data_IF_863717009549
#
_entry.id   IF_863717009549
#
_cell.length_a   1.000
_cell.length_b   1.000
_cell.length_c   1.000
_cell.angle_alpha   90.00
_cell.angle_beta   90.00
_cell.angle_gamma   90.00
#
_symmetry.space_group_name_H-M   'P 1'
#
loop_
_entity.id
_entity.type
_entity.pdbx_description
1 polymer ?
#
# COMPACT_ATOMS: atom_id res chain seq x y z
N UNK A 1 -40.15 -36.04 10.98
CA UNK A 1 -39.05 -36.29 10.10
C UNK A 1 -39.28 -34.72 9.46
N UNK A 2 -39.71 -33.85 10.11
CA UNK A 2 -39.67 -32.31 9.63
C UNK A 2 -39.06 -31.26 10.38
N UNK A 3 -38.36 -32.06 10.91
CA UNK A 3 -37.25 -30.92 12.14
C UNK A 3 -36.01 -30.55 12.07
N UNK A 4 -35.48 -31.39 11.01
CA UNK A 4 -34.30 -31.60 10.45
C UNK A 4 -33.90 -30.70 9.55
N UNK A 5 -35.03 -29.96 8.89
CA UNK A 5 -34.71 -29.09 7.86
C UNK A 5 -34.27 -27.47 8.61
N UNK A 6 -34.84 -27.30 9.08
CA UNK A 6 -34.73 -25.57 9.89
C UNK A 6 -33.21 -25.26 10.74
N UNK A 7 -32.77 -26.51 11.32
CA UNK A 7 -31.20 -26.79 11.85
C UNK A 7 -30.48 -26.84 10.68
N UNK A 8 -30.35 -27.44 9.15
CA UNK A 8 -29.40 -26.88 8.48
C UNK A 8 -29.28 -25.92 8.08
N UNK A 9 -31.15 -25.12 7.70
CA UNK A 9 -30.72 -23.58 7.27
C UNK A 9 -29.87 -22.91 8.21
N UNK A 10 -30.29 -23.13 9.37
CA UNK A 10 -29.67 -22.21 10.81
C UNK A 10 -28.46 -22.32 10.59
N UNK A 11 -27.25 -23.25 10.03
CA UNK A 11 -26.17 -23.91 10.18
C UNK A 11 -25.32 -23.19 8.76
N UNK A 12 -26.35 -23.60 7.68
CA UNK A 12 -26.08 -22.30 6.66
C UNK A 12 -25.84 -21.05 6.52
N UNK A 13 -26.51 -20.26 7.60
CA UNK A 13 -26.95 -18.78 7.46
C UNK A 13 -25.51 -18.54 8.47
N UNK A 14 -25.51 -19.28 9.36
CA UNK A 14 -24.13 -19.44 10.20
C UNK A 14 -23.08 -19.15 9.85
N UNK A 15 -22.88 -19.88 8.96
CA UNK A 15 -21.52 -20.45 8.02
C UNK A 15 -21.67 -19.22 7.12
N UNK A 16 -22.96 -18.84 6.72
CA UNK A 16 -22.67 -17.90 5.81
C UNK A 16 -22.01 -16.35 6.04
N UNK A 17 -22.62 -15.91 7.38
CA UNK A 17 -22.27 -14.93 7.99
C UNK A 17 -20.64 -15.03 8.30
N UNK A 18 -20.21 -15.83 8.67
CA UNK A 18 -18.85 -16.09 8.93
C UNK A 18 -17.59 -16.02 8.02
N UNK A 19 -17.95 -15.94 6.89
CA UNK A 19 -16.94 -16.17 5.53
C UNK A 19 -17.00 -14.45 5.38
N UNK A 20 -17.14 -13.01 5.92
CA UNK A 20 -17.16 -12.01 5.67
C UNK A 20 -15.89 -11.31 6.15
N UNK A 21 -15.08 -12.38 7.37
CA UNK A 21 -14.17 -11.46 7.84
C UNK A 21 -12.38 -11.96 7.59
N UNK A 22 -12.40 -12.33 6.04
CA UNK A 22 -11.01 -12.36 5.08
C UNK A 22 -11.10 -10.94 4.79
N UNK A 23 -9.58 -10.28 5.17
CA UNK A 23 -9.54 -9.21 4.70
C UNK A 23 -7.95 -9.76 3.63
N UNK A 24 -7.44 -9.64 2.70
CA UNK A 24 -6.86 -9.81 1.64
C UNK A 24 -6.09 -8.44 1.31
N UNK A 25 -6.11 -7.76 2.12
CA UNK A 25 -5.44 -6.18 1.70
C UNK A 25 -4.00 -6.69 2.26
N UNK A 26 -3.08 -5.98 1.31
CA UNK A 26 -1.52 -6.00 1.92
C UNK A 26 -1.31 -5.35 3.03
N UNK A 27 -0.50 -6.57 4.07
CA UNK A 27 -0.24 -5.83 5.14
C UNK A 27 1.59 -4.78 5.05
N UNK A 28 0.67 -3.10 5.61
CA UNK A 28 1.81 -2.21 5.43
C UNK A 28 2.59 -1.83 6.62
N UNK A 29 3.68 -2.08 6.42
CA UNK A 29 4.37 -1.62 7.87
C UNK A 29 5.10 -0.47 7.40
N UNK A 30 4.99 0.63 8.58
CA UNK A 30 5.39 2.28 8.53
C UNK A 30 6.26 2.24 9.76
N UNK A 31 7.46 2.72 9.61
CA UNK A 31 7.97 3.65 10.64
C UNK A 31 8.99 4.35 10.13
N UNK A 32 9.50 5.15 11.00
CA UNK A 32 10.07 6.40 10.85
C UNK A 32 11.89 5.86 10.82
N UNK A 33 12.61 6.68 10.01
CA UNK A 33 14.07 6.28 9.71
C UNK A 33 14.86 7.27 10.72
N UNK A 34 15.73 7.02 11.00
CA UNK A 34 16.75 8.14 12.30
C UNK A 34 16.81 9.17 11.87
N UNK A 35 16.80 9.65 10.78
CA UNK A 35 16.60 10.89 10.22
C UNK A 35 15.18 11.74 9.56
N UNK A 36 14.26 10.64 10.32
CA UNK A 36 12.92 11.53 10.15
C UNK A 36 11.91 11.27 9.06
N UNK A 37 12.78 10.15 8.36
CA UNK A 37 12.13 10.08 6.75
C UNK A 37 11.04 8.72 7.12
N UNK A 38 9.72 8.85 6.89
CA UNK A 38 8.55 7.84 6.81
C UNK A 38 8.59 6.38 5.63
N UNK A 39 8.76 5.55 6.11
CA UNK A 39 9.09 4.36 5.08
C UNK A 39 7.67 3.06 5.44
N UNK A 40 6.97 3.19 3.88
CA UNK A 40 5.85 2.08 3.74
C UNK A 40 6.39 1.35 3.34
N UNK A 41 6.41 -0.05 3.92
CA UNK A 41 6.80 -1.22 3.59
C UNK A 41 5.75 -2.47 3.03
N UNK A 42 5.71 -3.13 2.46
CA UNK A 42 4.67 -4.43 1.83
C UNK A 42 5.59 -5.47 1.26
N UNK A 43 5.63 -6.30 2.21
CA UNK A 43 6.41 -7.54 1.53
C UNK A 43 5.32 -8.83 0.85
N UNK A 44 5.49 -8.73 -0.56
CA UNK A 44 5.60 -9.54 -1.06
C UNK A 44 6.19 -10.59 -2.02
N UNK A 45 6.57 -11.69 -1.12
CA UNK A 45 7.14 -12.48 -1.39
C UNK A 45 6.91 -13.71 -2.99
N UNK A 46 5.86 -13.42 -2.71
CA UNK A 46 4.87 -13.96 -4.17
C UNK A 46 5.56 -13.33 -5.78
N UNK A 47 6.34 -12.29 -6.13
CA UNK A 47 6.23 -11.14 -6.65
C UNK A 47 8.02 -11.15 -6.53
N UNK A 48 8.68 -11.95 -7.79
CA UNK A 48 10.00 -11.93 -8.07
C UNK A 48 10.29 -10.76 -8.43
N UNK A 49 10.21 -9.40 -8.12
CA UNK A 49 10.27 -8.20 -8.44
C UNK A 49 10.17 -6.90 -7.36
N UNK A 50 11.52 -6.26 -7.62
CA UNK A 50 11.57 -4.82 -6.09
C UNK A 50 10.89 -3.60 -6.83
N UNK A 51 10.20 -3.77 -6.27
CA UNK A 51 9.71 -1.80 -6.43
C UNK A 51 9.91 -0.93 -5.82
N UNK A 52 10.74 0.38 -5.51
CA UNK A 52 11.42 1.47 -4.83
C UNK A 52 10.93 2.52 -4.99
N UNK A 53 9.84 3.56 -4.38
CA UNK A 53 9.88 4.78 -4.65
C UNK A 53 10.11 5.50 -3.94
N UNK A 54 10.79 7.08 -3.62
CA UNK A 54 11.02 7.84 -3.44
C UNK A 54 10.17 9.11 -3.99
N UNK A 55 9.77 9.90 -2.62
CA UNK A 55 8.78 11.01 -3.07
C UNK A 55 9.20 12.06 -2.65
N UNK A 56 9.59 13.12 -3.08
CA UNK A 56 10.14 14.61 -2.24
C UNK A 56 9.27 15.35 -2.78
N UNK A 57 8.89 16.22 -1.43
CA UNK A 57 8.04 17.49 -1.11
C UNK A 57 8.80 18.47 -2.02
N UNK A 58 9.58 18.10 -3.01
CA UNK A 58 10.30 19.03 -4.03
C UNK A 58 9.57 19.71 -5.11
N UNK A 59 8.35 19.80 -5.27
CA UNK A 59 7.46 19.91 -6.06
C UNK A 59 7.86 21.13 -7.42
N UNK A 60 7.60 21.78 -8.75
CA UNK A 60 8.01 23.02 -9.67
C UNK A 60 7.00 24.21 -8.46
N UNK A 61 6.13 23.74 -7.61
CA UNK A 61 5.52 25.40 -6.92
C UNK A 61 6.61 25.63 -6.12
N UNK A 62 7.66 24.72 -5.50
CA UNK A 62 8.98 25.73 -5.20
C UNK A 62 9.75 26.25 -5.82
N UNK A 63 9.89 26.23 -6.85
CA UNK A 63 11.09 26.81 -8.03
C UNK A 63 11.16 28.21 -7.79
N UNK A 64 10.24 29.08 -7.22
CA UNK A 64 10.32 30.78 -6.57
C UNK A 64 10.86 31.34 -7.98
N UNK A 65 12.09 31.86 -7.79
CA UNK A 65 12.43 32.92 -8.77
C UNK A 65 12.97 32.31 -9.76
N UNK A 66 13.34 30.98 -9.58
CA UNK A 66 14.60 29.91 -10.56
C UNK A 66 13.37 29.11 -11.46
N UNK A 67 12.84 29.53 -12.03
CA UNK A 67 11.56 28.63 -12.63
C UNK A 67 12.33 27.66 -13.44
N UNK A 68 12.07 25.93 -13.23
CA UNK A 68 12.50 24.89 -14.15
C UNK A 68 13.43 24.29 -13.41
N UNK A 69 14.00 24.57 -11.76
CA UNK A 69 15.51 23.99 -10.83
C UNK A 69 14.53 22.43 -10.54
N UNK A 70 13.58 22.37 -10.41
CA UNK A 70 12.85 20.89 -10.11
C UNK A 70 13.23 20.02 -10.96
N UNK A 71 12.27 20.58 -12.42
CA UNK A 71 12.22 19.68 -13.14
C UNK A 71 13.89 19.26 -13.65
N UNK A 72 14.99 20.53 -13.96
CA UNK A 72 16.27 20.00 -14.05
C UNK A 72 16.85 19.27 -13.38
N UNK A 73 16.99 19.35 -11.94
CA UNK A 73 17.10 18.38 -10.84
C UNK A 73 16.98 17.04 -10.72
N UNK A 74 15.36 16.82 -11.20
CA UNK A 74 14.85 15.91 -10.99
C UNK A 74 14.96 14.72 -12.35
N UNK A 75 15.34 15.72 -13.61
CA UNK A 75 15.93 15.32 -14.72
C UNK A 75 17.38 14.28 -14.52
N UNK A 76 18.25 14.97 -13.64
CA UNK A 76 19.55 14.64 -13.96
C UNK A 76 19.87 13.38 -12.81
N UNK A 77 18.80 13.01 -11.62
CA UNK A 77 18.78 11.67 -11.28
C UNK A 77 18.47 10.83 -11.94
N UNK A 78 17.65 10.60 -12.87
CA UNK A 78 18.42 9.49 -13.96
C UNK A 78 19.74 9.38 -14.95
N UNK A 79 20.04 10.58 -14.54
CA UNK A 79 21.30 10.46 -15.12
C UNK A 79 22.65 10.71 -14.71
N UNK A 80 22.35 10.08 -13.62
CA UNK A 80 23.54 9.36 -12.11
C UNK A 80 23.94 10.39 -11.29
N UNK A 81 23.50 11.71 -11.39
CA UNK A 81 24.08 12.54 -10.20
C UNK A 81 24.47 12.26 -9.06
#
# INVERSE_FOLDING_TARGET
MHTEAWVKHIFFYTFLLLGGWVSAAPQIQTWQTANGVEVLFVAAPEIEMVDVRIVFDAGSARDGDKQGVTSFTSNLLSEGA
#
